data_IF_780911154726
#
_entry.id   IF_780911154726
#
_cell.length_a   1.000
_cell.length_b   1.000
_cell.length_c   1.000
_cell.angle_alpha   90.00
_cell.angle_beta   90.00
_cell.angle_gamma   90.00
#
_symmetry.space_group_name_H-M   'P 1'
#
loop_
_entity.id
_entity.type
_entity.pdbx_description
1 polymer ?
#
# COMPACT_ATOMS: atom_id res chain seq x y z
N UNK A 1 32.52 -6.57 92.58
CA UNK A 1 30.68 -6.17 91.66
C UNK A 1 31.15 -4.80 91.66
N UNK A 2 31.05 -4.69 90.04
CA UNK A 2 29.59 -3.75 89.71
C UNK A 2 29.48 -3.67 88.44
N UNK A 3 28.06 -3.69 87.99
CA UNK A 3 27.64 -4.51 86.65
C UNK A 3 27.40 -3.12 85.41
N UNK A 4 27.88 -2.96 84.36
CA UNK A 4 27.57 -2.62 82.92
C UNK A 4 25.85 -2.09 82.47
N UNK A 5 26.11 -0.91 82.07
CA UNK A 5 24.82 -0.92 81.74
C UNK A 5 25.08 0.13 80.37
N UNK A 6 24.17 -0.92 78.90
CA UNK A 6 24.09 -0.65 77.90
C UNK A 6 23.01 0.06 77.69
N UNK A 7 22.86 1.28 76.59
CA UNK A 7 22.08 2.04 75.88
C UNK A 7 21.97 2.00 74.40
N UNK A 8 20.74 1.81 74.01
CA UNK A 8 20.21 1.38 72.82
C UNK A 8 20.19 2.64 71.96
N UNK A 9 20.51 1.83 70.55
CA UNK A 9 20.01 2.70 69.22
C UNK A 9 18.87 2.64 69.18
N UNK A 10 18.22 3.98 68.73
CA UNK A 10 17.01 3.98 68.19
C UNK A 10 16.81 4.77 67.46
N UNK A 11 17.18 5.09 65.60
CA UNK A 11 16.02 5.02 64.82
C UNK A 11 15.55 6.41 64.10
N UNK A 12 16.26 6.48 63.26
CA UNK A 12 16.28 7.79 62.47
C UNK A 12 16.46 7.24 60.49
N UNK A 13 15.67 6.23 60.72
CA UNK A 13 15.71 5.91 59.00
C UNK A 13 14.00 5.81 58.71
N UNK A 14 13.02 6.47 59.66
CA UNK A 14 11.73 6.43 58.65
C UNK A 14 11.07 7.61 58.12
N UNK A 15 11.43 8.74 57.47
CA UNK A 15 11.62 9.88 56.96
C UNK A 15 12.38 10.50 55.78
N UNK A 16 12.92 9.50 55.12
CA UNK A 16 13.64 9.66 54.00
C UNK A 16 13.53 8.47 52.40
N UNK A 17 12.16 7.91 52.73
CA UNK A 17 11.96 6.95 51.62
C UNK A 17 10.47 7.20 51.10
N UNK A 18 9.70 8.25 51.73
CA UNK A 18 8.26 8.37 51.22
C UNK A 18 8.32 9.51 50.18
N UNK A 19 9.16 10.64 50.05
CA UNK A 19 9.28 11.75 49.32
C UNK A 19 9.89 11.21 48.26
N UNK A 20 10.74 10.28 47.81
CA UNK A 20 11.38 9.77 46.66
C UNK A 20 10.35 8.85 45.50
N UNK A 21 9.34 8.23 46.38
CA UNK A 21 8.24 7.50 45.98
C UNK A 21 7.55 8.86 45.15
N UNK A 22 6.96 9.81 45.14
CA UNK A 22 6.00 10.51 44.63
C UNK A 22 6.35 11.33 43.36
N UNK A 23 7.89 10.96 43.43
CA UNK A 23 8.88 11.97 42.00
C UNK A 23 8.58 10.86 40.40
N UNK A 24 8.28 9.37 41.30
CA UNK A 24 8.20 8.48 40.13
C UNK A 24 6.76 8.28 39.50
N UNK A 25 6.16 8.78 40.41
CA UNK A 25 4.74 8.41 40.11
C UNK A 25 4.36 9.94 38.61
N UNK A 26 5.20 11.18 38.60
CA UNK A 26 5.03 12.68 37.70
C UNK A 26 5.81 12.48 36.80
N UNK A 27 6.74 11.15 36.96
CA UNK A 27 8.16 10.91 35.48
C UNK A 27 7.24 9.92 34.22
N UNK A 28 6.04 8.88 35.14
CA UNK A 28 5.08 8.22 34.12
C UNK A 28 4.29 8.67 33.43
N UNK A 29 4.18 10.20 32.85
CA UNK A 29 2.83 10.74 32.52
C UNK A 29 3.42 11.36 31.18
N UNK A 30 4.84 11.69 30.76
CA UNK A 30 5.31 11.94 29.55
C UNK A 30 4.69 10.88 28.49
N UNK A 31 3.50 10.89 28.40
CA UNK A 31 3.36 10.03 27.40
C UNK A 31 3.42 10.93 26.22
N UNK A 32 4.56 10.77 26.05
CA UNK A 32 4.82 11.09 24.50
C UNK A 32 3.19 11.07 23.63
N UNK A 33 2.46 11.56 23.53
CA UNK A 33 1.96 11.72 22.63
C UNK A 33 2.52 12.48 21.61
N UNK A 34 3.20 11.54 20.89
CA UNK A 34 3.48 11.30 19.58
C UNK A 34 1.81 11.22 19.08
N UNK A 35 1.74 12.37 19.01
CA UNK A 35 0.42 12.76 17.40
C UNK A 35 0.91 11.71 16.77
N UNK A 36 0.49 10.25 16.70
CA UNK A 36 0.15 10.09 15.31
C UNK A 36 -0.56 10.63 14.46
N UNK A 37 0.15 11.40 13.72
CA UNK A 37 -0.45 11.89 12.65
C UNK A 37 -0.69 11.20 11.58
N UNK A 38 -2.07 10.55 11.40
CA UNK A 38 -2.57 9.41 10.82
C UNK A 38 -1.67 9.70 9.65
N UNK A 39 -1.01 8.76 8.99
CA UNK A 39 -0.78 8.92 7.81
C UNK A 39 -1.83 8.77 7.08
N UNK A 40 -2.18 10.17 6.23
CA UNK A 40 -2.84 10.26 5.17
C UNK A 40 -3.02 9.45 4.18
N UNK A 41 -1.70 8.55 3.94
CA UNK A 41 -1.07 7.62 2.65
C UNK A 41 -1.19 6.03 3.42
N UNK A 42 -2.22 5.01 2.42
CA UNK A 42 -1.51 3.66 2.87
C UNK A 42 -0.77 3.41 2.99
N UNK A 43 -0.28 2.19 3.56
CA UNK A 43 1.41 1.58 4.09
C UNK A 43 1.33 -0.18 3.73
N UNK A 44 1.22 -0.25 2.91
CA UNK A 44 1.36 -1.80 2.70
C UNK A 44 2.57 -2.75 2.03
N UNK A 45 2.68 -3.63 2.42
CA UNK A 45 4.01 -4.26 2.23
C UNK A 45 3.63 -5.75 2.85
N UNK A 46 4.66 -6.38 1.62
CA UNK A 46 5.03 -7.88 1.56
C UNK A 46 6.34 -8.37 1.42
N UNK A 47 6.28 -9.48 1.97
CA UNK A 47 7.36 -10.55 2.04
C UNK A 47 7.52 -11.75 1.77
N UNK A 48 8.16 -12.45 1.85
CA UNK A 48 8.19 -14.24 1.54
C UNK A 48 8.97 -14.51 2.94
N UNK A 49 9.28 -16.09 3.07
CA UNK A 49 9.95 -16.25 4.22
C UNK A 49 11.23 -15.74 4.61
N UNK A 50 11.74 -15.16 3.04
CA UNK A 50 13.42 -14.76 2.98
C UNK A 50 13.03 -12.98 3.72
N UNK A 51 12.15 -12.70 3.55
CA UNK A 51 12.17 -11.10 3.98
C UNK A 51 11.00 -9.99 2.87
N UNK A 52 11.19 -8.88 3.46
CA UNK A 52 10.06 -7.84 2.44
C UNK A 52 10.75 -7.83 1.26
N UNK A 53 10.19 -7.83 0.40
CA UNK A 53 10.42 -7.48 -1.26
C UNK A 53 9.76 -6.50 -1.32
N UNK A 54 8.74 -6.33 -0.92
CA UNK A 54 7.43 -4.95 -1.85
C UNK A 54 7.04 -4.09 -0.67
N UNK A 55 7.15 -2.77 -0.47
CA UNK A 55 6.26 -1.76 0.23
C UNK A 55 5.98 -0.87 -0.89
N UNK A 56 4.66 -0.43 -0.71
CA UNK A 56 3.96 0.92 -1.06
C UNK A 56 3.46 1.62 -0.21
N UNK A 57 3.75 2.47 -0.27
CA UNK A 57 3.77 4.12 0.93
C UNK A 57 2.90 5.25 -0.30
N UNK A 58 1.56 5.11 -0.21
CA UNK A 58 0.75 6.27 -0.95
C UNK A 58 -0.64 6.44 -1.12
N UNK A 59 -1.39 7.58 -1.24
CA UNK A 59 -2.34 8.27 -1.59
C UNK A 59 -2.87 7.97 -3.07
N UNK A 60 -4.27 7.20 -3.13
CA UNK A 60 -4.68 6.76 -4.56
C UNK A 60 -5.75 6.71 -4.43
N UNK A 61 -6.03 7.46 -5.43
CA UNK A 61 -7.33 7.53 -6.22
C UNK A 61 -7.50 6.70 -7.73
N UNK A 62 -8.80 6.11 -7.56
CA UNK A 62 -9.23 6.07 -9.31
C UNK A 62 -10.18 6.33 -9.87
N UNK A 63 -9.68 7.37 -10.75
CA UNK A 63 -10.97 8.12 -11.90
C UNK A 63 -11.07 6.37 -12.73
N UNK A 64 -12.23 6.29 -12.24
CA UNK A 64 -13.46 4.80 -13.03
C UNK A 64 -14.38 5.74 -14.41
N UNK A 65 -14.26 5.05 -15.23
CA UNK A 65 -15.61 5.24 -16.31
C UNK A 65 -16.25 3.55 -16.38
N UNK A 66 -17.87 3.71 -16.16
CA UNK A 66 -18.52 2.71 -16.31
C UNK A 66 -19.87 2.80 -17.26
N UNK A 67 -20.28 2.34 -17.66
CA UNK A 67 -21.77 2.15 -18.26
C UNK A 67 -22.79 1.61 -17.04
N UNK A 68 -23.76 2.66 -17.62
CA UNK A 68 -24.87 2.01 -17.00
C UNK A 68 -26.10 1.76 -17.95
N UNK A 69 -26.94 1.00 -17.54
CA UNK A 69 -28.21 0.22 -18.05
C UNK A 69 -28.87 0.94 -18.97
N UNK A 70 -29.04 2.01 -19.10
CA UNK A 70 -29.23 2.94 -20.07
C UNK A 70 -28.60 3.07 -21.33
N UNK A 71 -26.86 2.66 -21.26
CA UNK A 71 -25.79 2.53 -21.58
C UNK A 71 -25.23 3.72 -22.15
N UNK A 72 -25.41 4.88 -21.32
CA UNK A 72 -24.88 5.95 -20.58
C UNK A 72 -23.98 5.99 -20.03
N UNK A 73 -22.50 6.31 -21.05
CA UNK A 73 -21.32 6.73 -19.55
C UNK A 73 -21.13 7.28 -18.67
N UNK A 74 -20.57 7.13 -17.29
CA UNK A 74 -20.68 7.58 -16.02
C UNK A 74 -19.42 7.66 -15.65
N UNK A 75 -18.69 8.82 -15.04
CA UNK A 75 -17.63 8.66 -14.32
C UNK A 75 -17.61 8.80 -12.73
N UNK A 76 -16.84 7.89 -11.94
CA UNK A 76 -17.25 7.66 -10.70
C UNK A 76 -15.43 7.95 -9.98
N UNK A 77 -15.41 8.41 -9.03
CA UNK A 77 -13.93 8.18 -8.49
C UNK A 77 -14.00 7.36 -6.83
N UNK A 78 -12.97 6.65 -7.03
CA UNK A 78 -13.07 6.10 -5.32
C UNK A 78 -11.40 6.51 -4.87
N UNK A 79 -11.62 6.95 -3.72
CA UNK A 79 -10.26 6.66 -3.28
C UNK A 79 -10.13 5.09 -2.19
N UNK A 80 -8.87 5.02 -2.40
CA UNK A 80 -8.52 3.73 -2.03
C UNK A 80 -8.27 3.71 -0.49
N UNK A 81 -9.08 3.16 0.43
CA UNK A 81 -9.04 3.59 2.12
C UNK A 81 -7.58 3.00 2.22
N UNK A 82 -6.88 3.33 3.54
CA UNK A 82 -5.54 3.61 3.75
C UNK A 82 -5.70 2.12 5.20
N UNK A 83 -6.98 1.55 5.39
CA UNK A 83 -6.84 0.35 6.32
C UNK A 83 -7.30 -0.88 5.37
N UNK A 84 -7.19 -0.98 3.76
CA UNK A 84 -7.31 -1.78 3.02
C UNK A 84 -6.48 -2.94 3.00
N UNK A 85 -5.64 -4.10 2.89
CA UNK A 85 -5.09 -5.17 2.93
C UNK A 85 -4.66 -6.15 1.74
N UNK A 86 -3.13 -6.19 2.20
CA UNK A 86 -2.46 -7.18 1.24
C UNK A 86 -3.10 -8.43 0.94
N UNK A 87 -3.71 -8.93 0.03
CA UNK A 87 -3.98 -10.06 -0.51
C UNK A 87 -2.83 -11.28 -0.61
N UNK A 88 -2.58 -11.58 0.95
CA UNK A 88 -0.98 -12.62 0.95
C UNK A 88 -1.19 -13.91 0.24
N UNK A 89 -2.19 -14.08 -0.33
CA UNK A 89 -2.07 -15.54 -0.66
C UNK A 89 -1.39 -15.22 -2.53
N UNK A 90 -2.63 -14.36 -3.19
CA UNK A 90 -2.23 -14.04 -4.13
C UNK A 90 -0.74 -13.21 -4.55
N UNK A 91 -0.50 -12.31 -3.84
CA UNK A 91 0.72 -11.44 -3.82
C UNK A 91 1.75 -12.35 -3.68
N UNK A 92 2.85 -11.96 -4.55
CA UNK A 92 4.44 -12.61 -4.87
C UNK A 92 5.42 -11.96 -4.74
N UNK A 93 6.80 -12.39 -4.44
CA UNK A 93 7.76 -11.61 -4.54
C UNK A 93 8.78 -12.01 -5.82
N UNK A 94 7.92 -12.90 -6.29
CA UNK A 94 8.56 -13.81 -7.45
C UNK A 94 7.30 -14.82 -8.03
N UNK A 95 7.02 -13.87 -9.55
CA UNK A 95 5.76 -14.39 -10.17
C UNK A 95 6.11 -14.05 -11.47
N UNK A 96 6.17 -14.98 -12.41
CA UNK A 96 5.97 -14.80 -13.82
C UNK A 96 4.34 -14.60 -14.33
N UNK A 97 4.49 -12.93 -14.91
CA UNK A 97 2.86 -12.34 -15.20
C UNK A 97 2.84 -12.43 -16.55
N UNK A 98 1.92 -13.28 -17.12
CA UNK A 98 1.60 -13.12 -18.37
C UNK A 98 0.42 -12.45 -19.06
N UNK A 99 0.59 -11.70 -20.10
CA UNK A 99 -0.38 -10.40 -20.36
C UNK A 99 0.21 -10.27 -22.25
N UNK A 100 -1.37 -10.36 -23.06
CA UNK A 100 -0.75 -9.66 -24.43
C UNK A 100 0.24 -11.10 -25.01
N UNK A 101 0.58 -12.10 -24.54
CA UNK A 101 1.72 -13.49 -24.88
C UNK A 101 2.88 -12.60 -24.50
N UNK A 102 3.01 -11.64 -24.14
CA UNK A 102 4.52 -11.28 -23.25
C UNK A 102 4.42 -12.02 -21.71
N UNK A 103 5.50 -12.92 -21.25
CA UNK A 103 5.80 -13.40 -19.96
C UNK A 103 6.75 -12.25 -19.35
N UNK A 104 6.56 -11.67 -18.44
CA UNK A 104 7.40 -10.91 -17.49
C UNK A 104 7.56 -11.53 -16.30
N UNK A 105 8.75 -11.59 -16.30
CA UNK A 105 9.24 -12.16 -14.12
C UNK A 105 8.75 -10.60 -13.26
N UNK A 106 8.09 -11.22 -12.63
CA UNK A 106 7.62 -9.59 -11.74
C UNK A 106 7.89 -9.97 -10.09
N UNK A 107 7.08 -9.17 -9.55
CA UNK A 107 6.95 -8.59 -8.21
C UNK A 107 5.55 -8.38 -8.28
N UNK A 108 4.74 -9.17 -7.44
CA UNK A 108 3.00 -8.61 -7.63
C UNK A 108 2.85 -8.33 -5.90
N UNK A 109 2.30 -6.81 -5.94
CA UNK A 109 1.46 -6.70 -4.92
C UNK A 109 0.22 -6.38 -5.49
N UNK A 110 -0.42 -6.71 -4.23
CA UNK A 110 -2.02 -6.86 -4.39
C UNK A 110 -2.96 -6.83 -3.73
N UNK A 111 -3.56 -5.48 -3.61
CA UNK A 111 -4.64 -4.96 -2.56
C UNK A 111 -5.74 -5.25 -1.82
N UNK A 112 -6.65 -5.91 -1.22
CA UNK A 112 -8.00 -6.02 -1.17
C UNK A 112 -8.76 -4.74 -0.56
N UNK A 113 -9.63 -3.54 -1.10
CA UNK A 113 -9.85 -2.74 -1.01
C UNK A 113 -11.08 -3.14 0.66
N UNK A 114 -10.65 -2.13 1.74
CA UNK A 114 -11.45 -2.24 2.73
C UNK A 114 -12.91 -2.26 2.08
N UNK A 115 -13.67 -2.86 3.44
CA UNK A 115 -15.40 -2.63 2.64
C UNK A 115 -15.66 -2.29 1.96
N UNK A 116 -15.12 -2.76 0.82
CA UNK A 116 -15.56 -2.84 -0.50
C UNK A 116 -15.29 -4.17 -1.25
N UNK A 117 -16.34 -4.75 -0.79
CA UNK A 117 -15.98 -6.72 -1.57
C UNK A 117 -15.62 -6.93 -2.87
N UNK A 118 -14.99 -7.75 -3.04
CA UNK A 118 -14.75 -8.04 -4.77
C UNK A 118 -13.76 -6.83 -5.42
N UNK A 119 -13.53 -5.67 -4.35
CA UNK A 119 -12.23 -4.23 -5.25
C UNK A 119 -11.22 -5.18 -4.88
N UNK A 120 -10.43 -5.05 -5.70
CA UNK A 120 -8.54 -5.08 -5.49
C UNK A 120 -8.18 -4.02 -7.00
N UNK A 121 -6.85 -4.24 -6.21
CA UNK A 121 -5.85 -3.23 -7.13
C UNK A 121 -4.77 -4.13 -7.13
N UNK A 122 -4.06 -4.54 -8.34
CA UNK A 122 -2.98 -5.05 -8.50
C UNK A 122 -1.62 -4.10 -9.12
N UNK A 123 -0.47 -4.16 -8.57
CA UNK A 123 0.80 -3.43 -8.91
C UNK A 123 1.54 -5.13 -9.35
N UNK A 124 2.41 -4.88 -10.54
CA UNK A 124 3.39 -5.58 -10.98
C UNK A 124 4.80 -4.32 -11.31
N UNK A 125 5.94 -5.05 -10.49
CA UNK A 125 6.81 -4.37 -11.02
C UNK A 125 8.21 -5.67 -11.47
N UNK A 126 9.02 -5.14 -12.37
CA UNK A 126 9.82 -5.54 -13.27
C UNK A 126 11.28 -5.32 -12.97
N UNK A 127 12.15 -5.77 -13.54
CA UNK A 127 13.56 -5.57 -13.49
C UNK A 127 14.17 -5.92 -14.74
N UNK A 128 12.96 -6.25 -15.68
CA UNK A 128 13.05 -6.97 -17.25
C UNK A 128 13.57 -5.58 -18.12
N UNK A 129 14.39 -5.63 -19.01
CA UNK A 129 15.65 -4.47 -18.90
C UNK A 129 14.16 -3.83 -20.79
N UNK A 130 13.66 -5.09 -21.15
CA UNK A 130 12.23 -4.53 -22.14
C UNK A 130 11.90 -3.29 -21.84
N UNK A 131 11.16 -3.23 -20.07
CA UNK A 131 10.84 -1.56 -19.85
C UNK A 131 11.54 -0.75 -19.40
N UNK A 132 12.51 -0.55 -19.64
CA UNK A 132 14.03 0.05 -19.43
C UNK A 132 14.46 0.12 -18.39
N UNK A 133 14.49 -0.64 -17.47
CA UNK A 133 15.26 -1.11 -16.31
C UNK A 133 16.73 -1.18 -16.49
N UNK A 134 17.58 -0.56 -16.37
CA UNK A 134 18.90 -0.93 -16.86
C UNK A 134 19.33 -2.49 -16.40
N UNK A 135 19.39 -3.00 -17.29
CA UNK A 135 20.14 -4.60 -17.44
C UNK A 135 19.35 -5.05 -15.96
N UNK A 136 18.51 -4.68 -15.55
CA UNK A 136 17.74 -5.40 -13.89
C UNK A 136 18.58 -4.49 -12.77
N UNK A 137 19.70 -3.73 -12.99
CA UNK A 137 19.87 -2.67 -12.00
C UNK A 137 18.70 -1.55 -11.39
N UNK A 138 17.42 -1.70 -12.22
CA UNK A 138 16.55 -0.83 -11.81
C UNK A 138 14.95 -1.89 -11.64
N UNK A 139 14.36 -1.63 -10.66
CA UNK A 139 13.41 -1.76 -10.96
C UNK A 139 11.71 -0.49 -11.17
N UNK A 140 10.97 -1.36 -11.72
CA UNK A 140 9.81 -0.38 -12.29
C UNK A 140 8.47 -0.72 -11.91
N UNK A 141 7.62 -0.24 -11.56
CA UNK A 141 5.86 -0.12 -11.75
C UNK A 141 5.57 -0.39 -13.52
N UNK A 142 5.44 -1.67 -13.95
CA UNK A 142 4.90 -2.26 -15.51
C UNK A 142 3.18 -1.96 -15.53
N UNK A 143 2.80 -2.27 -14.46
CA UNK A 143 1.19 -2.81 -14.56
C UNK A 143 0.67 -2.18 -13.21
N UNK A 144 -0.52 -2.04 -13.74
CA UNK A 144 -1.90 -1.58 -12.89
C UNK A 144 -2.85 -2.26 -13.40
N UNK A 145 -3.70 -3.08 -12.71
CA UNK A 145 -4.95 -3.64 -12.51
C UNK A 145 -5.78 -3.24 -11.75
N UNK A 146 -6.96 -2.91 -12.08
CA UNK A 146 -8.12 -3.15 -10.89
C UNK A 146 -9.38 -3.90 -11.36
N UNK A 147 -9.57 -4.66 -10.21
CA UNK A 147 -11.04 -5.35 -10.36
C UNK A 147 -11.78 -4.27 -9.63
N UNK A 148 -12.68 -3.84 -10.23
CA UNK A 148 -14.25 -3.19 -10.11
C UNK A 148 -15.33 -3.63 -9.64
N UNK A 149 -15.78 -3.97 -8.27
CA UNK A 149 -17.13 -5.03 -8.10
C UNK A 149 -18.40 -3.69 -7.75
N UNK A 150 -18.88 -3.33 -8.96
CA UNK A 150 -19.87 -2.15 -9.12
C UNK A 150 -21.10 -2.42 -8.33
N UNK A 151 -21.32 -3.98 -8.28
CA UNK A 151 -22.27 -4.50 -7.39
C UNK A 151 -22.21 -4.40 -5.85
N UNK A 152 -21.02 -4.22 -5.30
CA UNK A 152 -20.89 -4.20 -3.83
C UNK A 152 -20.78 -2.75 -3.68
N UNK A 153 -20.61 -1.62 -4.66
CA UNK A 153 -20.84 -0.30 -4.48
C UNK A 153 -21.31 0.50 -4.76
N UNK A 154 -23.34 0.07 -4.97
CA UNK A 154 -24.46 0.48 -5.70
C UNK A 154 -24.50 2.11 -5.81
N UNK A 155 -24.37 2.54 -4.30
CA UNK A 155 -24.57 3.88 -4.10
C UNK A 155 -23.61 4.78 -4.83
N UNK A 156 -22.36 4.11 -4.89
CA UNK A 156 -21.54 5.28 -5.91
C UNK A 156 -21.67 4.81 -7.41
N UNK A 157 -21.84 3.77 -7.76
CA UNK A 157 -21.84 2.99 -8.78
C UNK A 157 -23.34 2.80 -9.56
N UNK A 158 -24.66 3.61 -9.17
CA UNK A 158 -25.73 2.91 -9.52
C UNK A 158 -25.55 2.72 -10.93
N UNK A 159 -26.90 1.10 -10.96
CA UNK A 159 -27.60 1.08 -11.88
C UNK A 159 -26.15 0.29 -13.11
N UNK A 160 -25.13 0.31 -12.80
CA UNK A 160 -23.87 -0.23 -13.53
C UNK A 160 -24.39 -1.39 -14.33
N UNK A 161 -24.30 -1.45 -15.72
CA UNK A 161 -24.47 -2.76 -16.70
C UNK A 161 -23.49 -3.77 -16.51
N UNK A 162 -22.63 -3.57 -16.15
CA UNK A 162 -21.48 -4.66 -15.37
C UNK A 162 -21.42 -4.98 -14.08
N UNK A 163 -21.54 -6.01 -13.46
CA UNK A 163 -21.09 -6.21 -11.92
C UNK A 163 -20.23 -5.90 -11.22
N UNK A 164 -19.08 -6.31 -12.59
CA UNK A 164 -17.52 -6.41 -11.88
C UNK A 164 -17.07 -6.48 -13.49
N UNK A 165 -15.78 -5.58 -13.07
CA UNK A 165 -15.20 -4.91 -14.32
C UNK A 165 -13.71 -5.07 -14.00
N UNK A 166 -12.81 -5.21 -14.90
CA UNK A 166 -11.66 -5.68 -14.62
C UNK A 166 -10.89 -4.54 -15.62
N UNK A 167 -10.04 -3.27 -15.22
CA UNK A 167 -9.16 -2.11 -15.76
C UNK A 167 -7.61 -2.97 -15.83
N UNK A 168 -7.13 -2.68 -16.88
CA UNK A 168 -5.70 -3.45 -17.01
C UNK A 168 -5.01 -2.31 -17.98
N UNK A 169 -3.94 -2.42 -17.66
CA UNK A 169 -3.12 -1.24 -18.14
C UNK A 169 -2.58 -2.33 -19.49
N UNK A 170 -2.51 -1.83 -20.77
CA UNK A 170 -2.41 -2.75 -22.06
C UNK A 170 -0.72 -2.53 -22.19
N UNK A 171 0.11 -3.77 -22.00
CA UNK A 171 1.05 -3.95 -22.01
C UNK A 171 1.59 -4.27 -23.67
N UNK A 172 2.07 -3.97 -24.77
CA UNK A 172 2.51 -3.78 -26.34
C UNK A 172 3.92 -3.55 -26.53
N UNK A 173 4.72 -4.95 -26.18
CA UNK A 173 6.62 -3.90 -26.34
C UNK A 173 7.16 -4.25 -27.69
N UNK A 174 5.87 -4.55 -28.50
CA UNK A 174 6.36 -4.18 -30.05
C UNK A 174 5.80 -2.69 -30.69
N UNK A 175 4.75 -1.64 -29.89
CA UNK A 175 4.94 -0.93 -30.21
C UNK A 175 5.51 0.03 -29.70
N UNK A 176 6.58 1.03 -30.57
CA UNK A 176 7.22 1.83 -30.05
C UNK A 176 6.88 3.34 -29.79
N UNK A 177 5.28 3.21 -29.36
CA UNK A 177 4.97 4.69 -28.78
C UNK A 177 5.12 4.59 -27.16
N UNK A 178 5.87 5.92 -26.64
CA UNK A 178 5.79 6.60 -25.62
C UNK A 178 5.08 5.89 -24.56
N UNK A 179 3.61 6.42 -25.03
CA UNK A 179 2.53 5.41 -24.35
C UNK A 179 2.25 4.06 -23.84
N UNK A 180 2.75 3.03 -24.13
CA UNK A 180 2.71 1.63 -23.50
C UNK A 180 3.98 1.62 -22.75
N UNK A 181 4.84 2.27 -21.98
CA UNK A 181 5.78 2.22 -20.88
C UNK A 181 5.77 3.62 -20.17
N UNK A 182 4.54 4.44 -20.44
CA UNK A 182 4.81 5.82 -19.59
C UNK A 182 5.00 5.64 -18.29
N UNK A 183 4.13 4.50 -17.30
CA UNK A 183 4.36 3.72 -16.13
C UNK A 183 5.27 3.35 -15.36
N UNK A 184 6.11 2.45 -16.35
CA UNK A 184 7.53 1.77 -16.14
C UNK A 184 8.91 3.58 -16.08
N UNK A 185 8.58 4.50 -16.97
CA UNK A 185 9.45 5.17 -17.71
C UNK A 185 9.60 6.27 -16.06
N UNK A 186 8.23 6.68 -15.75
CA UNK A 186 7.67 7.53 -14.32
C UNK A 186 8.08 6.78 -13.26
N UNK A 187 7.76 5.83 -13.08
CA UNK A 187 7.79 5.00 -11.81
C UNK A 187 8.90 3.80 -11.60
N UNK A 188 10.06 4.18 -11.68
CA UNK A 188 11.31 3.21 -11.57
C UNK A 188 12.25 4.14 -10.49
N UNK A 189 12.91 2.84 -10.05
CA UNK A 189 14.03 3.46 -9.11
C UNK A 189 15.17 1.96 -9.47
N UNK A 190 16.73 2.59 -8.87
CA UNK A 190 17.62 1.92 -8.26
C UNK A 190 17.53 0.73 -7.76
N UNK A 191 17.91 -0.76 -7.32
CA UNK A 191 17.39 -1.40 -6.73
C UNK A 191 17.65 -1.01 -5.60
N UNK A 192 18.74 -0.52 -5.12
CA UNK A 192 19.28 0.10 -3.69
C UNK A 192 18.60 1.30 -3.39
N UNK A 193 17.73 1.99 -4.00
CA UNK A 193 16.52 3.16 -3.69
C UNK A 193 15.36 3.07 -4.10
N UNK A 194 14.49 3.59 -3.11
CA UNK A 194 13.09 3.93 -3.12
C UNK A 194 12.64 4.89 -4.15
N UNK A 195 11.91 4.54 -5.06
CA UNK A 195 11.24 5.82 -5.60
C UNK A 195 10.82 6.57 -5.18
N UNK A 196 10.23 8.04 -4.58
CA UNK A 196 9.39 9.13 -4.01
C UNK A 196 9.18 10.23 -4.87
N UNK A 197 7.65 10.22 -4.85
CA UNK A 197 6.92 11.25 -5.70
C UNK A 197 6.26 11.90 -4.60
N UNK A 198 6.42 13.16 -3.97
CA UNK A 198 5.43 13.69 -3.63
C UNK A 198 4.63 14.45 -4.06
N UNK A 199 4.63 14.53 -5.24
CA UNK A 199 3.51 15.14 -6.39
C UNK A 199 2.16 14.46 -6.84
N UNK A 200 0.82 14.71 -7.03
CA UNK A 200 -0.42 14.09 -7.53
C UNK A 200 0.59 13.49 -9.09
N UNK A 201 0.39 12.08 -9.57
CA UNK A 201 0.84 11.84 -10.63
C UNK A 201 -0.40 11.17 -11.17
N UNK A 202 -0.75 11.51 -12.33
CA UNK A 202 -2.30 10.73 -13.21
C UNK A 202 -1.15 9.64 -14.13
N UNK A 203 -1.80 8.40 -13.98
CA UNK A 203 -1.56 7.26 -15.06
C UNK A 203 -2.68 6.71 -15.54
N UNK A 204 -2.82 6.48 -16.62
CA UNK A 204 -3.91 5.68 -17.54
C UNK A 204 -3.71 4.29 -17.66
N UNK A 205 -4.61 3.56 -16.85
CA UNK A 205 -5.22 1.95 -16.45
C UNK A 205 -5.40 1.40 -17.61
N UNK A 206 -6.45 2.32 -18.72
CA UNK A 206 -7.25 1.97 -20.08
C UNK A 206 -7.19 3.78 -20.75
N UNK A 207 -6.58 3.13 -21.82
CA UNK A 207 -7.06 4.41 -22.73
C UNK A 207 -8.12 3.77 -23.58
N UNK A 208 -8.56 2.69 -23.85
CA UNK A 208 -9.74 1.98 -24.66
C UNK A 208 -11.05 2.95 -24.44
N UNK A 209 -11.37 3.93 -25.37
CA UNK A 209 -12.88 4.41 -25.14
C UNK A 209 -13.71 3.63 -25.35
N UNK A 210 -13.87 2.34 -25.51
CA UNK A 210 -14.43 0.52 -25.58
C UNK A 210 -13.82 0.05 -24.33
N UNK A 211 -15.12 -0.08 -23.40
CA UNK A 211 -14.40 -0.84 -21.99
C UNK A 211 -13.78 -1.93 -22.35
N UNK A 212 -12.68 -2.46 -22.20
CA UNK A 212 -12.19 -3.36 -22.11
C UNK A 212 -12.77 -5.06 -21.77
N UNK A 213 -12.15 -5.60 -21.97
CA UNK A 213 -12.63 -7.24 -22.05
C UNK A 213 -13.54 -7.33 -20.89
N UNK A 214 -14.74 -7.81 -21.49
CA UNK A 214 -15.81 -8.74 -20.20
C UNK A 214 -15.08 -10.21 -19.62
N UNK A 215 -15.37 -10.12 -18.02
CA UNK A 215 -14.57 -11.24 -17.64
C UNK A 215 -14.94 -12.23 -17.50
#
# INVERSE_FOLDING_TARGET
MSASYKHRRSSMHSLFNDVIRIFICLLGLIQLSYEAGGSSKGDWQFGDPKGLCMRLQADISLYLTYYRNDGQQHDGTVHVPTTSKVNVTDSSCNKTVTTNGITVSSQVLILQLDQMPGWSLTFAFTQDPRFHTDNGKQYALYQINVTANYSSCSQQFPDASELTYVYYTPIDLNKTSDDNLELAEALYADNDHSFYCPSPNKFPINRDNVAGLPA
#
